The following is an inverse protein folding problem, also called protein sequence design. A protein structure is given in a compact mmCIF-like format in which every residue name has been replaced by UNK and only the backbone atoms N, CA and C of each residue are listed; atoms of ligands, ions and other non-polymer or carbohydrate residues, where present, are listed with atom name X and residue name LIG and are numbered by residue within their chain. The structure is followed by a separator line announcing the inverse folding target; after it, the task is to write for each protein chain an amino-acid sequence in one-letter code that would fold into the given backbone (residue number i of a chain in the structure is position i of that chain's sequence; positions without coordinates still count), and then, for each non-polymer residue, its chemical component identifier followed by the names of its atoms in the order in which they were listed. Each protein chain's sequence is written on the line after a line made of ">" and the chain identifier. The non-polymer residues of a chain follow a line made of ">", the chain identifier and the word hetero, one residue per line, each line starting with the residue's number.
data_IF_447667281834
#
_entry.id   IF_447667281834
#
_cell.length_a   1.000
_cell.length_b   1.000
_cell.length_c   1.000
_cell.angle_alpha   90.00
_cell.angle_beta   90.00
_cell.angle_gamma   90.00
#
_symmetry.space_group_name_H-M   'P 1'
#
loop_
_entity.id
_entity.type
_entity.pdbx_description
1 polymer ?
#
# COMPACT_ATOMS: atom_id res chain seq x y z
N UNK A 1 45.91 12.04 -12.07
CA UNK A 1 45.20 12.27 -11.14
C UNK A 1 45.20 12.48 -9.79
N UNK A 2 45.16 13.66 -9.48
CA UNK A 2 45.53 13.80 -7.45
C UNK A 2 45.54 13.06 -7.07
N UNK A 3 45.77 12.40 -5.84
CA UNK A 3 44.96 12.03 -4.57
C UNK A 3 44.00 12.50 -4.38
N UNK A 4 44.19 14.12 -3.91
CA UNK A 4 42.59 14.55 -3.53
C UNK A 4 41.41 14.44 -4.48
N UNK A 5 41.84 13.90 -6.13
CA UNK A 5 40.68 13.96 -7.09
C UNK A 5 40.14 12.55 -6.46
N UNK A 6 40.69 12.06 -6.28
CA UNK A 6 40.24 10.19 -5.80
C UNK A 6 39.93 10.19 -4.66
N UNK A 7 40.42 10.71 -3.76
CA UNK A 7 39.50 10.98 -2.27
C UNK A 7 37.76 11.65 -2.91
N UNK A 8 37.71 12.71 -3.22
CA UNK A 8 36.66 13.36 -3.69
C UNK A 8 35.58 12.53 -4.73
N UNK A 9 36.17 11.53 -5.31
CA UNK A 9 35.44 10.87 -6.54
C UNK A 9 34.87 9.77 -5.07
N UNK A 10 35.15 9.05 -4.13
CA UNK A 10 35.02 8.31 -3.42
C UNK A 10 33.74 8.67 -2.17
N UNK A 11 33.89 9.98 -2.31
CA UNK A 11 32.99 10.40 -1.32
C UNK A 11 31.70 10.95 -1.76
N UNK A 12 31.92 11.18 -3.08
CA UNK A 12 30.82 11.80 -3.96
C UNK A 12 30.01 10.18 -4.21
N UNK A 13 30.88 9.02 -4.78
CA UNK A 13 30.01 7.64 -4.68
C UNK A 13 29.50 7.36 -3.41
N UNK A 14 30.42 7.34 -2.43
CA UNK A 14 29.71 6.82 -1.26
C UNK A 14 28.24 8.05 -0.80
N UNK A 15 28.43 9.27 -0.84
CA UNK A 15 27.28 10.06 -1.06
C UNK A 15 26.35 9.50 -1.82
N UNK A 16 26.24 9.30 -2.93
CA UNK A 16 25.39 9.32 -4.09
C UNK A 16 24.79 7.39 -3.65
N UNK A 17 25.76 6.58 -3.58
CA UNK A 17 25.30 5.37 -3.22
C UNK A 17 24.49 5.76 -1.70
N UNK A 18 24.61 6.47 -0.51
CA UNK A 18 23.98 6.59 0.44
C UNK A 18 22.45 7.11 0.17
N UNK A 19 22.39 8.31 -0.50
CA UNK A 19 21.05 8.58 -1.05
C UNK A 19 20.44 7.65 -1.75
N UNK A 20 20.54 6.68 -2.59
CA UNK A 20 19.91 5.88 -3.54
C UNK A 20 19.39 4.79 -2.04
N UNK A 21 20.19 4.63 -1.25
CA UNK A 21 20.12 3.21 -0.17
C UNK A 21 18.79 3.93 0.60
N UNK A 22 18.31 5.29 1.37
CA UNK A 22 17.62 6.07 1.88
C UNK A 22 16.50 5.31 0.69
N UNK A 23 16.44 5.99 -0.36
CA UNK A 23 15.33 6.30 -1.15
C UNK A 23 14.61 4.97 -1.61
N UNK A 24 15.37 3.60 -1.55
CA UNK A 24 14.80 2.32 -1.81
C UNK A 24 14.16 1.96 -0.20
N UNK A 25 14.93 2.28 0.99
CA UNK A 25 14.67 1.75 1.90
C UNK A 25 13.22 2.02 2.10
N UNK A 26 12.67 3.97 1.79
CA UNK A 26 11.85 4.91 2.44
C UNK A 26 10.54 4.32 1.42
N UNK A 27 10.73 4.06 0.20
CA UNK A 27 9.61 3.38 -0.89
C UNK A 27 9.62 1.84 -0.46
N UNK A 28 10.72 1.22 -0.43
CA UNK A 28 10.16 -0.14 0.03
C UNK A 28 9.47 -0.34 1.49
N UNK A 29 9.75 0.39 2.44
CA UNK A 29 8.74 0.71 3.83
C UNK A 29 7.53 0.92 3.58
N UNK A 30 7.70 1.92 2.73
CA UNK A 30 5.67 2.33 2.41
C UNK A 30 5.06 1.39 1.82
N UNK A 31 5.67 0.59 0.66
CA UNK A 31 4.85 -0.30 0.47
C UNK A 31 4.37 -1.68 0.99
N UNK A 32 5.26 -1.93 2.04
CA UNK A 32 5.19 -2.98 3.06
C UNK A 32 3.86 -2.29 3.69
N UNK A 33 4.38 -0.99 4.48
CA UNK A 33 2.91 -0.55 5.50
C UNK A 33 1.31 -0.59 4.17
N UNK A 34 1.69 -0.47 2.86
CA UNK A 34 0.51 -0.56 2.18
C UNK A 34 0.06 -1.87 2.27
N UNK A 35 1.37 -2.77 1.79
CA UNK A 35 0.38 -4.10 1.07
C UNK A 35 -0.44 -4.85 2.56
N UNK A 36 0.16 -4.54 3.56
CA UNK A 36 0.28 -5.22 5.05
C UNK A 36 -1.23 -4.59 5.73
N UNK A 37 -1.31 -3.15 5.82
CA UNK A 37 -2.30 -3.03 6.41
C UNK A 37 -3.50 -2.68 5.45
N UNK A 38 -3.49 -2.55 4.24
CA UNK A 38 -4.58 -2.68 3.40
C UNK A 38 -5.29 -3.76 2.52
N UNK A 39 -4.02 -4.81 2.74
CA UNK A 39 -5.10 -5.92 2.56
C UNK A 39 -5.21 -6.69 3.74
N UNK A 40 -4.99 -6.66 4.88
CA UNK A 40 -5.26 -6.91 5.93
C UNK A 40 -6.36 -6.60 6.61
N UNK A 41 -6.49 -5.17 6.39
CA UNK A 41 -8.07 -4.22 6.52
C UNK A 41 -9.14 -4.66 5.25
N UNK A 42 -8.89 -5.37 4.03
CA UNK A 42 -9.78 -6.06 3.46
C UNK A 42 -10.35 -7.06 3.86
N UNK A 43 -9.08 -8.23 3.75
CA UNK A 43 -9.63 -9.68 4.51
C UNK A 43 -10.54 -9.66 5.68
N UNK A 44 -10.48 -8.41 6.54
CA UNK A 44 -11.15 -8.40 7.98
C UNK A 44 -12.60 -7.76 7.41
N UNK A 45 -12.91 -7.22 6.23
CA UNK A 45 -13.66 -6.75 5.59
C UNK A 45 -14.24 -7.43 5.16
N UNK A 46 -13.75 -8.60 4.19
CA UNK A 46 -14.55 -9.43 3.31
C UNK A 46 -15.29 -10.70 4.62
N UNK A 47 -14.66 -10.77 5.03
CA UNK A 47 -14.63 -11.74 6.47
C UNK A 47 -16.11 -11.38 6.82
N UNK A 48 -16.04 -9.85 7.58
CA UNK A 48 -17.20 -9.21 7.66
C UNK A 48 -18.52 -8.90 7.03
N UNK A 49 -18.30 -8.95 5.47
CA UNK A 49 -19.26 -8.77 4.53
C UNK A 49 -19.74 -10.58 4.38
N UNK A 50 -18.98 -11.02 4.57
CA UNK A 50 -19.63 -12.98 4.61
C UNK A 50 -20.09 -13.24 5.48
N UNK A 51 -19.94 -12.80 6.78
CA UNK A 51 -20.56 -13.53 7.72
C UNK A 51 -21.80 -12.94 8.08
N UNK A 52 -21.81 -11.40 7.77
CA UNK A 52 -23.12 -10.49 8.30
C UNK A 52 -24.18 -9.86 7.11
N UNK A 53 -23.37 -9.49 5.96
CA UNK A 53 -23.83 -8.87 4.93
C UNK A 53 -24.41 -9.17 4.11
N UNK A 54 -23.52 -10.71 3.69
CA UNK A 54 -23.80 -11.06 2.34
C UNK A 54 -25.39 -11.76 2.41
N UNK A 55 -26.50 -11.74 1.35
CA UNK A 55 -27.73 -12.42 1.29
C UNK A 55 -27.58 -13.99 0.68
N UNK A 56 -28.66 -14.75 1.10
CA UNK A 56 -27.99 -16.32 0.40
C UNK A 56 -28.15 -16.35 -0.92
N UNK A 57 -27.08 -16.80 -1.28
CA UNK A 57 -26.47 -17.33 -2.96
C UNK A 57 -25.87 -15.87 -3.28
N UNK A 58 -24.89 -15.27 -2.68
CA UNK A 58 -24.39 -13.96 -2.51
C UNK A 58 -22.83 -14.13 -2.85
N UNK A 59 -22.20 -13.91 -3.19
CA UNK A 59 -20.54 -13.79 -3.12
C UNK A 59 -20.44 -12.81 -2.20
N UNK A 60 -19.25 -12.71 -1.76
CA UNK A 60 -18.54 -11.32 -1.07
C UNK A 60 -18.57 -10.35 -1.74
N UNK A 61 -17.99 -10.44 -3.10
CA UNK A 61 -17.88 -9.69 -3.89
C UNK A 61 -20.04 -8.79 -4.66
N UNK A 62 -20.65 -9.66 -4.64
CA UNK A 62 -21.85 -8.95 -4.85
C UNK A 62 -22.46 -8.86 -4.23
N UNK A 63 -22.45 -9.09 -2.81
CA UNK A 63 -23.19 -8.36 -1.34
C UNK A 63 -21.80 -7.01 -1.07
N UNK A 64 -20.56 -6.70 -1.13
CA UNK A 64 -19.96 -5.58 -1.49
C UNK A 64 -20.26 -4.47 -2.50
N UNK A 65 -20.56 -5.14 -3.72
CA UNK A 65 -21.34 -3.92 -4.69
C UNK A 65 -22.57 -3.49 -4.14
N UNK A 66 -23.34 -4.39 -3.89
CA UNK A 66 -25.00 -3.68 -3.48
C UNK A 66 -24.88 -2.93 -2.41
N UNK A 67 -24.10 -3.00 -1.37
CA UNK A 67 -23.54 -2.32 0.03
C UNK A 67 -23.43 -0.78 -0.20
N UNK A 68 -22.54 -1.16 -1.06
CA UNK A 68 -21.66 0.44 -1.99
C UNK A 68 -22.82 1.25 -2.91
N UNK A 69 -23.50 0.64 -3.85
CA UNK A 69 -24.73 1.07 -4.23
C UNK A 69 -25.79 1.55 -3.40
N UNK A 70 -26.19 0.82 -2.25
CA UNK A 70 -26.82 1.43 -1.51
C UNK A 70 -26.67 2.56 -0.25
N UNK A 71 -25.41 2.69 -0.28
CA UNK A 71 -24.61 3.51 0.36
C UNK A 71 -24.57 5.29 -0.34
N UNK A 72 -24.33 4.78 -1.62
CA UNK A 72 -24.62 6.11 -2.66
C UNK A 72 -25.62 6.36 -2.73
N UNK A 73 -26.52 5.07 -3.01
CA UNK A 73 -27.75 5.98 -3.31
C UNK A 73 -28.41 6.33 -2.13
N UNK A 74 -28.33 6.33 -0.81
CA UNK A 74 -28.91 6.75 0.53
C UNK A 74 -28.65 8.19 1.00
N UNK A 75 -27.19 8.47 -0.15
CA UNK A 75 -26.94 9.79 0.43
C UNK A 75 -27.38 11.21 -0.90
N UNK A 76 -28.67 10.36 -1.28
CA UNK A 76 -29.46 11.38 -2.85
C UNK A 76 -30.94 11.59 -1.84
N UNK A 77 -30.82 11.62 -0.50
CA UNK A 77 -32.25 11.87 0.00
C UNK A 77 -32.00 12.61 1.16
#
# INVERSE_FOLDING_TARGET
>A
MSTISKANKKIEQAVTTGYKNIENGVVSGYKSVESGVVGGFRKIEDAFIDSFLAEDGETTEQARERLRKKAEGGESK
#
